data_IF_694872328368
#
_entry.id   IF_694872328368
#
_cell.length_a   1.000
_cell.length_b   1.000
_cell.length_c   1.000
_cell.angle_alpha   90.00
_cell.angle_beta   90.00
_cell.angle_gamma   90.00
#
_symmetry.space_group_name_H-M   'P 1'
#
loop_
_entity.id
_entity.type
_entity.pdbx_description
1 polymer ?
#
# COMPACT_ATOMS: atom_id res chain seq x y z
N UNK A 1 13.92 -10.89 -9.18
CA UNK A 1 12.78 -11.76 -9.98
C UNK A 1 12.41 -11.02 -10.66
N UNK A 2 11.96 -10.10 -10.88
CA UNK A 2 11.09 -8.76 -11.38
C UNK A 2 9.97 -8.96 -10.94
N UNK A 3 9.55 -9.36 -9.48
CA UNK A 3 7.96 -9.51 -9.00
C UNK A 3 7.40 -7.85 -9.33
N UNK A 4 7.61 -7.06 -8.96
CA UNK A 4 7.21 -5.67 -9.00
C UNK A 4 8.20 -4.75 -10.56
N UNK A 5 6.75 -4.47 -11.65
CA UNK A 5 7.27 -3.91 -12.88
C UNK A 5 6.18 -2.93 -13.25
N UNK A 6 6.99 -1.77 -13.96
CA UNK A 6 6.05 -1.00 -14.52
C UNK A 6 5.25 0.01 -13.62
N UNK A 7 4.62 0.76 -13.61
CA UNK A 7 4.08 1.90 -12.90
C UNK A 7 3.92 1.27 -11.49
N UNK A 8 4.01 0.09 -11.07
CA UNK A 8 3.86 -0.22 -9.77
C UNK A 8 5.53 0.31 -8.92
N UNK A 9 6.42 0.24 -9.26
CA UNK A 9 7.64 0.62 -8.87
C UNK A 9 8.14 1.92 -8.32
N UNK A 10 7.28 3.06 -8.87
CA UNK A 10 7.21 4.31 -8.27
C UNK A 10 6.41 4.52 -7.06
N UNK A 11 5.06 3.78 -7.15
CA UNK A 11 4.27 3.18 -6.14
C UNK A 11 4.91 3.09 -4.81
N UNK A 12 5.68 1.84 -5.05
CA UNK A 12 6.26 0.86 -4.11
C UNK A 12 7.31 1.86 -3.27
N UNK A 13 8.24 2.86 -4.40
CA UNK A 13 9.29 3.66 -4.23
C UNK A 13 8.66 4.86 -3.12
N UNK A 14 7.06 5.23 -3.37
CA UNK A 14 7.38 6.51 -2.71
C UNK A 14 6.39 6.14 -1.28
N UNK A 15 6.12 4.56 -1.44
CA UNK A 15 5.47 3.67 0.07
C UNK A 15 6.47 3.30 0.99
N UNK A 16 7.60 3.09 0.60
CA UNK A 16 9.07 2.78 1.04
C UNK A 16 9.78 4.19 1.57
N UNK A 17 10.01 5.29 1.10
CA UNK A 17 10.40 6.27 1.27
C UNK A 17 9.61 7.25 2.23
N UNK A 18 8.32 7.37 2.51
CA UNK A 18 7.57 7.77 3.40
C UNK A 18 7.40 6.91 4.50
N UNK A 19 7.59 5.33 4.58
CA UNK A 19 8.01 4.83 5.82
C UNK A 19 9.48 4.76 6.75
N UNK A 20 10.47 5.15 5.59
CA UNK A 20 11.66 5.12 5.77
C UNK A 20 12.00 6.92 6.72
N UNK A 21 10.85 8.19 6.19
CA UNK A 21 11.05 8.65 6.27
C UNK A 21 9.97 9.12 7.94
N UNK A 22 9.90 8.13 8.78
CA UNK A 22 8.81 8.06 9.83
C UNK A 22 7.58 7.90 10.01
N UNK A 23 7.11 7.88 8.57
CA UNK A 23 5.18 7.50 8.77
C UNK A 23 4.86 5.51 8.97
N UNK A 24 4.38 5.34 10.29
CA UNK A 24 4.29 4.51 10.45
C UNK A 24 3.63 2.93 9.37
N UNK A 25 2.86 3.36 8.86
CA UNK A 25 2.74 2.47 7.34
C UNK A 25 2.34 3.18 5.87
N UNK A 26 2.18 2.79 5.01
CA UNK A 26 2.12 2.81 3.61
C UNK A 26 0.90 1.44 3.21
N UNK A 27 -0.32 1.83 2.38
CA UNK A 27 -0.80 1.07 1.86
C UNK A 27 -1.36 1.43 0.49
N UNK A 28 -1.05 0.70 -0.64
CA UNK A 28 -1.24 0.36 -1.59
C UNK A 28 -2.69 -0.46 -2.27
N UNK A 29 -3.71 0.43 -2.17
CA UNK A 29 -5.07 -0.02 -2.06
C UNK A 29 -5.60 -0.37 -3.76
N UNK A 30 -6.31 -1.01 -3.87
CA UNK A 30 -7.17 -1.78 -5.13
C UNK A 30 -8.73 -0.65 -5.45
N UNK A 31 -8.48 0.85 -5.82
CA UNK A 31 -9.89 1.90 -5.94
C UNK A 31 -10.76 0.91 -6.62
N UNK A 32 -10.63 -0.24 -7.40
CA UNK A 32 -12.08 -0.79 -8.09
C UNK A 32 -12.93 -1.60 -7.09
N UNK A 33 -12.39 -1.62 -5.88
CA UNK A 33 -13.29 -2.31 -4.42
C UNK A 33 -13.64 -1.21 -4.33
N UNK A 34 -15.32 -1.08 -4.02
CA UNK A 34 -16.48 -0.42 -3.29
C UNK A 34 -15.82 -0.12 -1.78
N UNK A 35 -15.51 1.02 -1.46
CA UNK A 35 -15.62 1.04 0.13
C UNK A 35 -14.00 0.77 0.14
N UNK A 36 -12.68 0.21 -0.48
CA UNK A 36 -11.50 0.09 -0.38
C UNK A 36 -10.81 0.75 1.15
N UNK A 37 -11.43 2.00 1.44
CA UNK A 37 -10.73 2.95 2.28
C UNK A 37 -11.39 2.36 3.92
N UNK A 38 -12.87 1.97 3.65
CA UNK A 38 -13.31 1.28 4.92
C UNK A 38 -12.97 0.08 5.23
N UNK A 39 -12.86 -0.09 4.13
CA UNK A 39 -12.43 -2.25 4.16
C UNK A 39 -10.99 -2.23 4.97
N UNK A 40 -10.28 -1.43 4.31
CA UNK A 40 -8.66 -1.35 4.69
C UNK A 40 -8.79 -1.09 6.26
N UNK A 41 -9.05 0.36 6.69
CA UNK A 41 -9.09 0.93 8.05
C UNK A 41 -10.34 -0.14 8.88
N UNK A 42 -11.04 -0.66 8.68
CA UNK A 42 -12.17 -1.15 9.68
C UNK A 42 -12.03 -2.65 9.70
N UNK A 43 -11.18 -3.58 8.71
CA UNK A 43 -11.23 -5.07 8.48
C UNK A 43 -10.15 -5.18 9.08
N UNK A 44 -9.86 -6.67 9.83
CA UNK A 44 -8.34 -7.58 9.60
C UNK A 44 -8.01 -7.86 8.39
N UNK A 45 -8.49 -8.06 7.20
CA UNK A 45 -7.81 -8.31 6.08
C UNK A 45 -7.70 -7.51 5.17
N UNK A 46 -8.31 -6.67 5.55
CA UNK A 46 -8.22 -4.96 4.69
C UNK A 46 -8.38 -5.25 3.11
N UNK A 47 -8.07 -4.45 2.41
CA UNK A 47 -8.47 -4.59 0.91
C UNK A 47 -6.99 -4.03 -0.18
N UNK A 48 -6.10 -3.87 0.77
CA UNK A 48 -4.38 -4.06 -0.73
C UNK A 48 -3.40 -4.10 0.24
N UNK A 49 -2.14 -4.06 -0.19
CA UNK A 49 -0.96 -3.96 0.68
C UNK A 49 -0.45 -2.88 1.48
N UNK A 50 0.00 -3.76 2.51
CA UNK A 50 0.55 -2.99 3.98
C UNK A 50 2.11 -3.02 3.41
N UNK A 51 2.67 -1.73 3.96
CA UNK A 51 4.15 -1.61 3.68
C UNK A 51 4.62 -0.93 5.01
N UNK A 52 5.35 -1.35 5.97
CA UNK A 52 5.69 -0.99 7.20
C UNK A 52 7.31 -1.46 7.49
N UNK A 53 7.69 -0.59 8.24
CA UNK A 53 9.27 -0.79 9.01
C UNK A 53 9.43 -2.23 9.94
#
# INVERSE_FOLDING_TARGET
>A
DGTITGGMIPKIETCVAAVQSGVDAAVILDGRIPHAMLLEIFTRQGAGTLVHA
#
